data_IF_380564188369
#
_entry.id   IF_380564188369
#
_cell.length_a   1.000
_cell.length_b   1.000
_cell.length_c   1.000
_cell.angle_alpha   90.00
_cell.angle_beta   90.00
_cell.angle_gamma   90.00
#
_symmetry.space_group_name_H-M   'P 1'
#
loop_
_entity.id
_entity.type
_entity.pdbx_description
1 polymer ?
#
# COMPACT_ATOMS: atom_id res chain seq x y z
N UNK A 1 21.71 24.76 5.76
CA UNK A 1 20.27 24.84 5.35
C UNK A 1 19.92 23.25 4.61
N UNK A 2 19.46 21.89 6.03
CA UNK A 2 19.08 20.82 5.04
C UNK A 2 17.88 21.03 3.80
N UNK A 3 18.16 20.95 2.84
CA UNK A 3 16.87 20.75 2.04
C UNK A 3 16.53 19.26 1.61
N UNK A 4 15.31 19.65 2.31
CA UNK A 4 14.25 17.93 2.40
C UNK A 4 13.95 17.72 1.24
N UNK A 5 14.78 16.73 0.37
CA UNK A 5 14.41 16.51 -0.74
C UNK A 5 12.97 15.35 -0.65
N UNK A 6 12.40 15.49 0.33
CA UNK A 6 11.48 14.23 0.65
C UNK A 6 11.60 12.77 0.10
N UNK A 7 12.78 12.64 -0.48
CA UNK A 7 13.57 10.95 -0.31
C UNK A 7 13.92 10.73 0.72
N UNK A 8 13.58 9.31 1.28
CA UNK A 8 14.50 8.20 2.31
C UNK A 8 14.51 7.06 1.60
N UNK A 9 15.50 6.20 1.95
CA UNK A 9 16.04 5.03 1.48
C UNK A 9 15.01 4.02 2.26
N UNK A 10 14.80 2.88 1.78
CA UNK A 10 14.23 1.72 2.19
C UNK A 10 14.19 1.36 3.29
N UNK A 11 15.89 1.25 3.92
CA UNK A 11 15.78 0.65 5.22
C UNK A 11 17.00 1.34 5.69
N UNK A 12 17.56 1.17 7.01
CA UNK A 12 19.09 1.17 7.55
C UNK A 12 19.27 0.06 8.50
N UNK A 13 20.37 -0.01 8.19
CA UNK A 13 21.94 -0.75 9.37
C UNK A 13 22.59 -0.10 9.73
N UNK A 14 22.68 0.02 10.86
CA UNK A 14 23.60 1.18 11.38
C UNK A 14 23.45 2.46 10.81
N UNK A 15 25.07 2.75 10.41
CA UNK A 15 25.13 3.56 9.45
C UNK A 15 24.87 3.43 7.60
N UNK A 16 24.95 2.20 7.25
CA UNK A 16 24.19 1.91 5.88
C UNK A 16 23.26 2.08 5.96
N UNK A 17 22.53 2.74 4.92
CA UNK A 17 21.18 2.95 4.20
C UNK A 17 21.24 2.32 2.97
N UNK A 18 20.00 1.25 2.53
CA UNK A 18 19.72 0.28 1.16
C UNK A 18 18.29 1.34 0.89
N UNK A 19 18.32 1.55 -0.11
CA UNK A 19 17.57 1.62 -1.51
C UNK A 19 17.33 0.32 -2.33
N UNK A 20 15.87 0.05 -2.58
CA UNK A 20 15.92 -1.74 -2.96
C UNK A 20 14.96 -1.37 -4.43
N UNK A 21 15.68 -1.73 -5.38
CA UNK A 21 14.73 -1.84 -6.67
C UNK A 21 14.45 -2.60 -7.17
N UNK A 22 13.04 -2.92 -7.78
CA UNK A 22 12.71 -4.60 -8.20
C UNK A 22 13.07 -4.01 -9.64
N UNK A 23 13.25 -5.42 -10.61
CA UNK A 23 12.78 -5.62 -11.75
C UNK A 23 12.69 -4.52 -12.69
N UNK A 24 14.07 -3.52 -12.00
CA UNK A 24 14.49 -2.91 -13.12
C UNK A 24 14.56 -2.52 -14.36
N UNK A 25 13.98 -1.84 -15.40
CA UNK A 25 14.23 -2.17 -16.96
C UNK A 25 14.84 -1.11 -17.26
N UNK A 26 14.68 0.25 -16.61
CA UNK A 26 15.17 1.59 -17.27
C UNK A 26 16.14 2.66 -16.51
N UNK A 27 17.05 2.52 -17.25
CA UNK A 27 18.27 3.68 -16.81
C UNK A 27 17.56 4.67 -16.24
N UNK A 28 16.66 5.59 -16.29
CA UNK A 28 16.24 6.72 -15.73
C UNK A 28 15.94 6.18 -14.59
N UNK A 29 15.20 5.37 -14.07
CA UNK A 29 14.59 5.14 -12.45
C UNK A 29 15.68 4.71 -11.85
N UNK A 30 16.82 4.15 -12.27
CA UNK A 30 18.00 4.00 -11.58
C UNK A 30 18.86 4.91 -11.61
N UNK A 31 19.25 6.04 -12.59
CA UNK A 31 19.71 7.47 -12.44
C UNK A 31 19.04 8.36 -11.34
N UNK A 32 17.63 7.97 -11.39
CA UNK A 32 16.92 9.03 -9.64
C UNK A 32 16.92 8.24 -8.50
N UNK A 33 17.31 6.95 -9.00
CA UNK A 33 17.81 6.18 -7.11
C UNK A 33 19.23 6.23 -6.74
N UNK A 34 20.30 6.36 -8.02
CA UNK A 34 21.62 6.78 -7.34
C UNK A 34 21.58 8.62 -6.90
N UNK A 35 20.67 9.27 -7.57
CA UNK A 35 20.93 10.62 -7.72
C UNK A 35 20.06 10.82 -6.11
N UNK A 36 19.32 10.49 -5.59
CA UNK A 36 18.44 10.38 -4.13
C UNK A 36 19.42 9.91 -3.35
N UNK A 37 19.98 8.56 -3.45
CA UNK A 37 21.07 8.31 -2.55
C UNK A 37 21.77 8.85 -2.29
N UNK A 38 22.47 10.02 -3.36
CA UNK A 38 23.76 10.51 -3.40
C UNK A 38 23.19 12.25 -2.63
N UNK A 39 21.60 12.78 -3.17
CA UNK A 39 21.18 13.60 -2.17
C UNK A 39 20.86 12.96 -0.29
N UNK A 40 20.66 12.07 0.04
CA UNK A 40 20.77 11.60 1.03
C UNK A 40 22.21 11.26 1.99
N UNK A 41 22.66 10.81 1.24
CA UNK A 41 24.17 10.78 2.15
C UNK A 41 24.98 12.04 2.29
N UNK A 42 24.49 13.16 1.29
CA UNK A 42 25.25 14.54 1.20
C UNK A 42 24.72 15.01 2.56
N UNK A 43 23.20 14.94 2.86
CA UNK A 43 22.74 15.42 4.12
C UNK A 43 23.31 14.43 5.19
N UNK A 44 24.17 13.39 5.10
CA UNK A 44 24.15 12.30 6.26
C UNK A 44 26.00 12.22 6.02
N UNK A 45 26.70 13.01 6.47
CA UNK A 45 27.65 12.76 6.28
C UNK A 45 28.68 11.66 6.40
N UNK A 46 28.09 11.13 7.89
CA UNK A 46 29.23 9.42 8.18
C UNK A 46 27.97 8.22 7.63
N UNK A 47 27.45 8.60 6.75
CA UNK A 47 26.61 7.09 6.54
C UNK A 47 26.45 7.20 5.29
N UNK A 48 26.62 5.44 4.98
CA UNK A 48 27.41 5.29 3.74
C UNK A 48 25.72 4.54 3.30
N UNK A 49 25.68 4.17 1.59
CA UNK A 49 24.78 4.39 0.75
C UNK A 49 24.44 2.69 0.12
N UNK A 50 23.60 2.22 -0.12
CA UNK A 50 23.68 0.91 -0.55
C UNK A 50 22.38 0.78 -1.48
N UNK A 51 22.68 0.97 -2.96
CA UNK A 51 21.56 0.59 -4.07
C UNK A 51 21.53 -0.89 -4.32
N UNK A 52 20.04 -1.52 -4.30
CA UNK A 52 19.88 -3.09 -4.89
C UNK A 52 19.45 -3.34 -5.47
N UNK A 53 19.50 -4.22 -6.23
CA UNK A 53 18.89 -4.37 -7.96
C UNK A 53 18.48 -5.37 -7.55
N UNK A 54 17.16 -6.07 -7.63
CA UNK A 54 16.70 -7.41 -7.29
C UNK A 54 16.10 -7.43 -8.59
N UNK A 55 16.41 -8.56 -9.34
CA UNK A 55 15.75 -8.99 -10.65
C UNK A 55 16.23 -8.60 -12.17
N UNK A 56 16.82 -7.75 -11.68
CA UNK A 56 17.01 -6.40 -12.65
C UNK A 56 17.22 -6.92 -13.73
N UNK A 57 16.83 -6.20 -15.33
CA UNK A 57 17.17 -6.71 -16.55
C UNK A 57 17.93 -5.40 -17.09
N UNK A 58 18.56 -4.96 -16.66
CA UNK A 58 19.82 -4.00 -16.64
C UNK A 58 21.18 -4.84 -17.01
N UNK A 59 21.80 -4.74 -18.09
CA UNK A 59 22.88 -5.43 -18.18
C UNK A 59 23.98 -4.81 -17.61
N UNK A 60 24.72 -5.52 -17.31
CA UNK A 60 26.24 -5.09 -16.02
C UNK A 60 26.86 -4.35 -16.86
N UNK A 61 26.87 -4.35 -18.46
CA UNK A 61 27.96 -3.32 -18.73
C UNK A 61 26.69 -1.74 -19.12
N UNK A 62 25.28 -1.69 -19.30
CA UNK A 62 24.74 -0.58 -18.89
C UNK A 62 24.73 -0.11 -17.61
N UNK A 63 25.19 -1.13 -16.37
CA UNK A 63 25.28 -0.17 -15.39
C UNK A 63 26.63 0.30 -15.09
N UNK A 64 27.63 -0.47 -15.70
CA UNK A 64 29.35 0.51 -15.48
C UNK A 64 29.10 1.72 -16.39
N UNK A 65 28.72 1.72 -17.27
CA UNK A 65 28.20 2.90 -18.03
C UNK A 65 27.46 4.00 -17.43
N UNK A 66 26.19 3.62 -16.73
CA UNK A 66 26.07 4.60 -15.41
C UNK A 66 26.62 4.96 -14.26
N UNK A 67 27.27 3.85 -13.41
CA UNK A 67 28.23 4.25 -12.65
C UNK A 67 29.55 4.99 -13.23
N UNK A 68 29.56 4.98 -14.34
CA UNK A 68 31.10 5.84 -14.93
C UNK A 68 30.47 7.39 -14.71
N UNK A 69 29.09 7.18 -15.35
CA UNK A 69 28.41 8.92 -15.46
C UNK A 69 28.52 9.40 -13.85
N UNK A 70 28.02 8.50 -12.91
CA UNK A 70 27.90 8.63 -11.50
C UNK A 70 29.10 9.02 -10.94
N UNK A 71 30.38 8.28 -11.65
CA UNK A 71 31.50 9.15 -10.90
C UNK A 71 32.01 10.14 -11.70
N UNK A 72 31.87 10.68 -12.89
CA UNK A 72 31.77 12.10 -13.54
C UNK A 72 31.31 13.28 -12.77
N UNK A 73 30.18 12.88 -12.13
CA UNK A 73 29.01 13.86 -11.61
C UNK A 73 29.19 14.16 -10.47
N UNK A 74 29.08 13.24 -9.59
CA UNK A 74 28.86 13.28 -8.06
C UNK A 74 29.84 13.76 -7.58
N UNK A 75 29.81 14.12 -6.28
CA UNK A 75 31.32 14.62 -5.27
C UNK A 75 31.91 13.28 -5.30
N UNK A 76 33.14 12.70 -4.76
CA UNK A 76 33.86 11.93 -4.67
C UNK A 76 33.87 11.28 -3.43
N UNK A 77 33.66 12.59 -2.33
CA UNK A 77 33.12 12.13 -0.76
C UNK A 77 32.05 11.55 -0.59
N UNK A 78 31.05 11.90 -1.48
CA UNK A 78 29.57 11.10 -1.90
C UNK A 78 29.92 9.61 -2.32
N UNK A 79 30.01 9.63 -3.45
CA UNK A 79 30.16 8.59 -3.97
C UNK A 79 31.65 7.10 -3.35
N UNK A 80 32.41 7.68 -2.54
CA UNK A 80 33.13 6.42 -1.86
C UNK A 80 32.06 6.14 -0.98
N UNK A 81 30.86 6.43 -0.44
CA UNK A 81 30.29 5.76 0.29
C UNK A 81 28.64 5.43 0.25
N UNK A 82 28.70 5.12 -1.13
CA UNK A 82 28.14 4.19 -1.95
C UNK A 82 28.33 3.25 -2.94
N UNK A 83 27.76 2.16 -2.68
CA UNK A 83 27.59 0.33 -3.22
C UNK A 83 26.39 0.82 -4.22
N UNK A 84 26.42 -0.64 -5.04
CA UNK A 84 25.82 -1.24 -5.76
C UNK A 84 25.67 -2.72 -5.87
N UNK A 85 24.24 -3.37 -5.42
CA UNK A 85 24.69 -4.65 -5.39
C UNK A 85 23.44 -5.45 -6.39
N UNK A 86 23.50 -6.46 -7.00
CA UNK A 86 22.35 -7.04 -7.47
C UNK A 86 22.04 -8.17 -6.72
N UNK A 87 20.85 -8.33 -6.42
CA UNK A 87 20.23 -9.94 -6.22
C UNK A 87 18.93 -10.44 -7.22
N UNK A 88 20.13 -11.87 -7.39
CA UNK A 88 19.18 -12.85 -8.16
C UNK A 88 19.38 -14.08 -7.18
N UNK A 89 18.43 -15.01 -7.77
CA UNK A 89 18.07 -16.03 -6.92
C UNK A 89 18.26 -16.43 -5.61
N UNK A 90 17.98 -15.50 -4.78
CA UNK A 90 18.49 -15.17 -3.40
C UNK A 90 20.37 -14.88 -3.29
N UNK A 91 20.82 -15.08 -4.19
CA UNK A 91 22.44 -14.09 -4.07
C UNK A 91 22.78 -12.88 -4.60
N UNK A 92 23.29 -12.32 -3.57
CA UNK A 92 23.91 -11.39 -4.08
C UNK A 92 25.23 -11.16 -4.72
N UNK A 93 25.46 -10.10 -5.78
CA UNK A 93 27.04 -9.63 -6.38
C UNK A 93 26.95 -8.66 -5.78
N UNK A 94 28.29 -7.93 -5.33
CA UNK A 94 28.59 -6.33 -4.84
C UNK A 94 28.58 -5.98 -3.63
N UNK A 95 27.82 -7.08 -2.87
CA UNK A 95 27.75 -6.57 -1.84
C UNK A 95 29.07 -6.22 -0.79
N UNK A 96 29.42 -5.26 -0.03
CA UNK A 96 30.09 -4.58 0.66
C UNK A 96 30.40 -5.94 1.67
N UNK A 97 32.21 -6.70 1.45
CA UNK A 97 32.31 -7.67 2.44
C UNK A 97 32.34 -7.71 3.60
N UNK A 98 32.79 -5.66 4.23
CA UNK A 98 32.74 -5.01 5.55
C UNK A 98 31.48 -5.58 6.07
N UNK A 99 30.33 -6.03 5.65
CA UNK A 99 28.99 -5.60 6.72
C UNK A 99 28.22 -6.85 6.86
N UNK A 100 29.19 -8.46 6.48
CA UNK A 100 28.98 -9.41 7.23
C UNK A 100 27.91 -10.10 7.07
N UNK A 101 27.37 -10.83 7.98
CA UNK A 101 26.50 -12.01 7.71
C UNK A 101 25.13 -11.67 8.20
N UNK A 102 25.12 -11.05 9.44
CA UNK A 102 23.57 -10.20 9.98
C UNK A 102 23.15 -9.54 9.10
N UNK A 103 24.07 -8.81 8.50
CA UNK A 103 23.75 -7.77 7.64
C UNK A 103 22.76 -8.41 6.08
N UNK A 104 23.07 -9.66 5.62
CA UNK A 104 22.64 -9.87 4.64
C UNK A 104 21.20 -10.28 5.10
N UNK A 105 21.00 -11.31 6.30
CA UNK A 105 19.77 -11.36 7.15
C UNK A 105 18.89 -10.51 7.32
N UNK A 106 19.16 -9.42 7.64
CA UNK A 106 18.27 -8.64 7.57
C UNK A 106 18.02 -8.02 5.95
N UNK A 107 19.02 -7.97 5.13
CA UNK A 107 19.04 -7.33 3.71
C UNK A 107 17.66 -8.65 2.84
N UNK A 108 18.06 -9.67 3.43
CA UNK A 108 16.82 -10.92 2.79
C UNK A 108 15.53 -10.45 3.75
N UNK A 109 15.28 -9.54 4.69
CA UNK A 109 13.99 -9.50 5.12
C UNK A 109 13.57 -8.09 4.71
N UNK A 110 14.51 -7.18 4.36
CA UNK A 110 14.21 -5.96 3.76
C UNK A 110 14.18 -6.05 2.43
N UNK A 111 14.30 -6.84 1.73
CA UNK A 111 14.24 -7.10 -0.04
C UNK A 111 12.98 -7.90 0.13
N UNK A 112 12.76 -8.82 0.52
CA UNK A 112 11.32 -9.70 1.18
C UNK A 112 10.25 -9.05 1.46
N UNK A 113 10.30 -7.99 2.33
CA UNK A 113 9.13 -7.04 2.32
C UNK A 113 9.44 -5.97 1.61
N UNK A 114 9.98 -5.26 0.81
CA UNK A 114 10.22 -4.26 -0.02
C UNK A 114 9.85 -5.14 -1.50
N UNK A 115 9.52 -6.52 -1.82
CA UNK A 115 9.39 -6.99 -2.63
C UNK A 115 7.97 -6.79 -2.69
N UNK A 116 7.00 -7.54 -1.57
CA UNK A 116 5.72 -7.20 -0.83
C UNK A 116 5.02 -5.79 -1.46
N UNK A 117 5.52 -4.83 -1.35
CA UNK A 117 5.67 -3.77 -1.30
C UNK A 117 5.46 -2.92 -2.68
N UNK A 118 5.50 -3.52 -3.65
CA UNK A 118 5.84 -3.11 -5.49
C UNK A 118 5.88 -4.19 -6.34
N UNK A 119 5.04 -5.38 -6.09
CA UNK A 119 4.91 -6.43 -7.21
C UNK A 119 3.75 -6.54 -7.67
N UNK A 120 3.21 -7.11 -8.69
CA UNK A 120 2.19 -7.66 -9.40
C UNK A 120 0.90 -7.97 -8.17
N UNK A 121 1.03 -8.62 -7.18
CA UNK A 121 -0.20 -9.31 -6.21
C UNK A 121 -0.44 -8.29 -5.72
N UNK A 122 -0.41 -7.10 -4.94
CA UNK A 122 -0.41 -5.80 -4.97
C UNK A 122 -1.46 -5.09 -6.11
N UNK A 123 -0.95 -4.75 -7.32
CA UNK A 123 -1.68 -4.46 -8.56
C UNK A 123 -2.70 -5.20 -8.69
N UNK A 124 -2.86 -6.49 -8.71
CA UNK A 124 -3.68 -7.79 -8.58
C UNK A 124 -4.99 -7.56 -7.89
N UNK A 125 -4.69 -7.14 -6.24
CA UNK A 125 -5.51 -7.22 -5.67
C UNK A 125 -6.17 -5.54 -5.55
N UNK A 126 -5.57 -4.63 -5.92
CA UNK A 126 -5.85 -3.46 -6.30
C UNK A 126 -6.97 -3.40 -7.47
N UNK A 127 -6.40 -3.92 -8.35
CA UNK A 127 -7.85 -4.06 -9.82
C UNK A 127 -8.84 -4.98 -9.13
N UNK A 128 -8.80 -6.01 -7.93
CA UNK A 128 -10.05 -6.86 -7.99
C UNK A 128 -10.89 -5.83 -7.15
N UNK A 129 -10.16 -5.02 -6.02
CA UNK A 129 -11.12 -4.20 -5.21
C UNK A 129 -11.88 -3.21 -5.78
N UNK A 130 -11.10 -2.59 -7.35
CA UNK A 130 -11.36 -1.20 -8.12
C UNK A 130 -12.81 -2.38 -8.71
N UNK A 131 -12.60 -3.78 -8.93
CA UNK A 131 -13.86 -4.41 -10.08
C UNK A 131 -14.25 -4.53 -8.93
N UNK A 132 -14.47 -5.33 -7.67
CA UNK A 132 -15.34 -5.35 -6.83
C UNK A 132 -16.26 -3.96 -6.28
N UNK A 133 -15.57 -2.71 -6.80
CA UNK A 133 -16.49 -1.12 -6.06
C UNK A 133 -17.23 -1.41 -7.30
N UNK A 134 -16.36 -1.41 -8.59
CA UNK A 134 -17.55 -0.86 -9.71
C UNK A 134 -18.53 -1.91 -9.12
N UNK A 135 -18.29 -3.12 -9.06
CA UNK A 135 -19.59 -4.08 -9.44
C UNK A 135 -20.78 -3.94 -7.87
N UNK A 136 -20.29 -3.56 -6.72
CA UNK A 136 -20.80 -3.14 -6.03
C UNK A 136 -22.16 -2.13 -5.69
N UNK A 137 -20.99 -1.11 -6.51
CA UNK A 137 -22.00 0.04 -6.28
C UNK A 137 -22.82 0.07 -8.11
N UNK A 138 -22.83 -1.02 -8.41
CA UNK A 138 -23.47 -0.95 -9.99
C UNK A 138 -23.37 0.00 -11.37
N UNK A 139 -21.90 0.24 -11.14
CA UNK A 139 -21.54 1.21 -11.70
C UNK A 139 -21.40 0.85 -13.91
N UNK A 140 -21.50 -0.42 -13.90
CA UNK A 140 -21.09 -0.97 -15.05
C UNK A 140 -20.05 -1.44 -15.44
N UNK A 141 -19.75 -1.45 -17.07
CA UNK A 141 -18.55 -2.28 -17.21
C UNK A 141 -17.83 -0.75 -17.99
N UNK A 142 -15.93 -1.37 -17.47
CA UNK A 142 -15.30 -0.48 -17.63
C UNK A 142 -14.41 -0.82 -18.59
N UNK A 143 -13.61 -0.11 -18.87
CA UNK A 143 -12.01 -0.13 -20.27
C UNK A 143 -11.02 -0.42 -19.00
N UNK A 144 -9.79 -1.14 -19.75
CA UNK A 144 -8.41 -1.84 -19.18
C UNK A 144 -7.90 -0.44 -19.04
N UNK A 145 -8.02 0.84 -19.89
CA UNK A 145 -7.44 2.23 -20.07
C UNK A 145 -8.31 2.62 -18.65
N UNK A 146 -9.05 2.71 -18.38
CA UNK A 146 -9.77 2.83 -17.11
C UNK A 146 -9.41 2.08 -15.70
N UNK A 147 -9.05 1.04 -15.73
CA UNK A 147 -8.27 0.35 -14.80
C UNK A 147 -7.15 0.81 -14.68
N UNK A 148 -6.29 1.02 -15.26
CA UNK A 148 -4.93 1.62 -15.17
C UNK A 148 -4.87 2.96 -14.96
N UNK A 149 -5.45 3.98 -14.92
CA UNK A 149 -5.55 5.05 -14.72
C UNK A 149 -6.05 5.15 -13.26
N UNK A 150 -6.78 3.96 -12.34
CA UNK A 150 -7.62 4.20 -11.41
C UNK A 150 -6.59 3.53 -10.53
N UNK A 151 -5.59 2.00 -10.77
CA UNK A 151 -5.03 1.65 -10.21
C UNK A 151 -3.38 2.16 -10.37
N UNK A 152 -3.31 2.71 -11.32
CA UNK A 152 -1.77 3.48 -11.52
C UNK A 152 -0.88 2.76 -11.72
N UNK A 153 -1.62 1.14 -12.90
CA UNK A 153 -0.14 0.36 -13.13
C UNK A 153 -0.22 0.50 -14.77
N UNK A 154 0.55 -0.20 -15.51
CA UNK A 154 0.58 -0.83 -16.59
C UNK A 154 -0.66 -1.39 -17.79
N UNK A 155 -0.51 -1.09 -18.95
CA UNK A 155 -1.47 -2.13 -19.30
C UNK A 155 -1.50 -3.78 -19.59
N UNK A 156 -0.04 -3.99 -19.87
CA UNK A 156 0.01 -5.49 -19.02
C UNK A 156 0.29 -5.85 -18.17
N UNK A 157 -0.14 -4.92 -16.85
CA UNK A 157 -0.21 -5.29 -15.70
C UNK A 157 -1.94 -5.78 -15.54
N UNK A 158 -2.67 -4.91 -16.28
CA UNK A 158 -4.30 -5.01 -16.27
C UNK A 158 -4.43 -6.31 -16.73
N UNK A 159 -4.51 -6.44 -18.44
CA UNK A 159 -4.31 -7.59 -19.00
C UNK A 159 -3.62 -9.14 -18.17
N UNK A 160 -2.85 -8.93 -17.71
CA UNK A 160 -2.88 -10.24 -16.71
C UNK A 160 -3.15 -10.09 -16.08
N UNK A 161 -4.21 -9.25 -14.96
CA UNK A 161 -5.15 -9.71 -14.05
C UNK A 161 -6.78 -10.14 -14.39
N UNK A 162 -6.91 -9.42 -15.71
CA UNK A 162 -8.17 -9.74 -15.91
C UNK A 162 -8.27 -10.92 -16.52
N UNK A 163 -6.82 -11.75 -17.18
CA UNK A 163 -6.88 -13.13 -17.24
C UNK A 163 -7.06 -14.05 -16.59
N UNK A 164 -6.60 -13.53 -14.97
CA UNK A 164 -6.75 -14.39 -13.80
C UNK A 164 -8.49 -14.32 -13.26
N UNK A 165 -8.79 -13.36 -14.12
CA UNK A 165 -10.22 -12.63 -13.49
C UNK A 165 -11.40 -13.48 -14.39
N UNK A 166 -10.74 -14.25 -15.77
CA UNK A 166 -11.48 -15.17 -16.75
C UNK A 166 -13.02 -15.63 -16.42
N UNK A 167 -12.88 -16.49 -15.65
CA UNK A 167 -14.19 -17.70 -14.64
C UNK A 167 -14.89 -16.19 -14.38
N UNK A 168 -14.85 -15.11 -13.64
CA UNK A 168 -15.65 -14.30 -13.02
C UNK A 168 -15.91 -13.02 -13.50
N UNK A 169 -15.23 -12.61 -14.73
CA UNK A 169 -15.58 -11.81 -15.88
C UNK A 169 -16.17 -12.15 -16.84
N UNK A 170 -17.15 -10.68 -17.43
CA UNK A 170 -17.96 -10.34 -18.51
C UNK A 170 -17.26 -9.86 -19.61
N UNK A 171 -17.15 -9.87 -20.59
CA UNK A 171 -16.21 -9.12 -21.94
C UNK A 171 -17.27 -9.02 -22.99
N UNK A 172 -17.47 -7.67 -22.81
CA UNK A 172 -18.29 -6.87 -24.13
C UNK A 172 -17.70 -6.56 -25.48
N UNK A 173 -18.25 -6.65 -25.92
CA UNK A 173 -17.60 -6.12 -27.23
C UNK A 173 -16.98 -5.55 -28.03
N UNK A 174 -17.26 -3.95 -27.29
CA UNK A 174 -16.60 -3.15 -26.85
C UNK A 174 -15.38 -2.67 -26.46
N UNK A 175 -14.70 -4.15 -26.04
CA UNK A 175 -13.32 -3.93 -25.46
C UNK A 175 -13.68 -3.61 -23.34
N UNK A 176 -15.07 -3.47 -23.21
CA UNK A 176 -15.23 -3.69 -21.87
C UNK A 176 -15.06 -4.46 -20.96
N UNK A 177 -15.46 -4.31 -19.55
CA UNK A 177 -15.24 -5.39 -18.33
C UNK A 177 -15.81 -5.32 -17.71
N UNK A 178 -16.75 -6.36 -16.81
CA UNK A 178 -16.90 -6.44 -15.48
C UNK A 178 -17.34 -7.80 -14.51
N UNK A 179 -16.92 -7.52 -13.44
CA UNK A 179 -17.47 -8.71 -12.73
C UNK A 179 -18.70 -9.10 -13.41
N UNK A 180 -19.23 -10.49 -13.64
CA UNK A 180 -20.50 -11.27 -13.77
C UNK A 180 -21.04 -11.53 -12.41
N UNK A 181 -19.88 -11.46 -11.23
CA UNK A 181 -20.28 -12.21 -10.16
C UNK A 181 -19.28 -11.87 -8.81
N UNK A 182 -19.80 -11.70 -7.68
CA UNK A 182 -18.85 -11.57 -6.47
C UNK A 182 -17.67 -12.96 -6.74
N UNK A 183 -16.15 -12.57 -6.78
CA UNK A 183 -15.69 -13.52 -7.51
C UNK A 183 -14.62 -14.24 -6.02
N UNK A 184 -15.39 -15.24 -5.16
CA UNK A 184 -15.30 -15.79 -3.59
C UNK A 184 -14.00 -16.29 -3.81
N UNK A 185 -13.54 -16.54 -4.70
CA UNK A 185 -12.05 -17.53 -4.23
C UNK A 185 -10.50 -16.27 -4.65
N UNK A 186 -11.23 -15.72 -5.09
CA UNK A 186 -9.88 -14.44 -5.52
C UNK A 186 -10.09 -13.72 -4.41
N UNK A 187 -11.86 -13.20 -3.68
CA UNK A 187 -11.88 -12.30 -2.52
C UNK A 187 -10.98 -13.25 -1.28
N UNK A 188 -11.16 -14.24 -1.03
CA UNK A 188 -10.73 -15.08 0.01
C UNK A 188 -9.51 -14.97 0.00
N UNK A 189 -8.49 -14.84 -1.30
CA UNK A 189 -7.42 -15.19 -1.35
C UNK A 189 -6.87 -13.78 -0.92
N UNK A 190 -7.66 -12.21 -1.06
CA UNK A 190 -7.01 -11.39 -0.64
C UNK A 190 -7.68 -11.24 1.04
N UNK A 191 -8.54 -11.74 1.61
CA UNK A 191 -8.52 -11.80 2.73
C UNK A 191 -7.63 -12.36 3.71
N UNK A 192 -6.77 -13.70 3.06
CA UNK A 192 -5.92 -14.61 3.80
C UNK A 192 -4.63 -13.08 3.96
N UNK A 193 -3.89 -12.72 2.79
CA UNK A 193 -3.02 -11.17 3.26
C UNK A 193 -3.38 -9.98 3.03
N UNK A 194 -4.83 -10.05 3.60
CA UNK A 194 -5.14 -8.38 3.09
C UNK A 194 -4.41 -7.61 4.32
N UNK A 195 -3.57 -7.90 5.58
CA UNK A 195 -2.50 -7.06 6.69
C UNK A 195 -1.54 -6.40 5.89
N UNK A 196 -1.35 -7.43 5.34
CA UNK A 196 0.14 -7.52 4.67
C UNK A 196 0.12 -6.00 3.12
N UNK A 197 -1.09 -6.68 2.49
CA UNK A 197 -1.46 -5.84 1.07
C UNK A 197 -2.05 -4.15 1.68
N UNK A 198 -2.77 -4.20 2.73
CA UNK A 198 -3.25 -3.16 2.84
C UNK A 198 -2.14 -1.92 4.16
N UNK A 199 -1.23 -2.91 4.40
CA UNK A 199 0.18 -2.38 5.10
C UNK A 199 -0.50 -1.87 6.83
N UNK A 200 -1.53 -2.77 7.24
CA UNK A 200 -2.28 -2.60 8.05
C UNK A 200 -1.69 -1.72 9.47
N UNK A 201 -1.80 -0.57 9.85
CA UNK A 201 -1.13 0.02 11.32
C UNK A 201 -2.30 -0.29 12.50
N UNK A 202 -2.45 -1.06 13.32
CA UNK A 202 -2.66 -0.84 14.84
C UNK A 202 -2.40 -0.24 16.08
N UNK A 203 -3.49 0.78 16.41
CA UNK A 203 -3.05 1.91 17.75
C UNK A 203 -4.25 1.12 18.85
N UNK A 204 -2.81 0.87 19.76
CA UNK A 204 -3.44 0.64 21.42
C UNK A 204 -3.44 2.09 22.24
N UNK A 205 -4.28 1.90 22.97
CA UNK A 205 -4.56 2.93 24.03
C UNK A 205 -3.23 2.70 24.94
N UNK A 206 -2.46 3.01 25.53
CA UNK A 206 -1.42 3.34 26.81
C UNK A 206 -2.24 3.50 28.23
N UNK A 207 -3.30 4.60 27.88
CA UNK A 207 -3.70 5.22 29.31
C UNK A 207 -4.58 4.26 30.04
N UNK A 208 -4.93 3.42 29.48
CA UNK A 208 -6.19 2.57 30.06
C UNK A 208 -7.39 3.26 30.36
N UNK A 209 -7.72 4.11 29.58
CA UNK A 209 -8.89 4.73 29.67
C UNK A 209 -9.09 4.88 27.95
N UNK A 210 -9.13 3.79 27.07
CA UNK A 210 -9.30 4.25 25.73
C UNK A 210 -10.51 5.06 25.14
N UNK A 211 -10.64 6.00 24.18
CA UNK A 211 -11.38 6.72 23.43
C UNK A 211 -12.27 6.48 23.26
N UNK A 212 -13.90 6.38 23.18
CA UNK A 212 -15.24 5.41 22.37
C UNK A 212 -14.76 6.11 20.99
N UNK A 213 -15.04 4.97 19.81
CA UNK A 213 -14.96 5.06 18.50
C UNK A 213 -15.71 6.31 18.27
N UNK A 214 -16.50 7.19 18.35
CA UNK A 214 -17.30 8.15 18.28
C UNK A 214 -16.23 9.50 19.19
N UNK A 215 -16.16 9.69 19.98
CA UNK A 215 -14.74 10.17 20.27
C UNK A 215 -13.92 10.59 19.02
N UNK A 216 -12.86 9.57 18.83
CA UNK A 216 -12.17 9.78 17.66
C UNK A 216 -12.12 10.59 16.52
N UNK A 217 -13.92 10.08 15.81
CA UNK A 217 -14.24 9.94 14.81
C UNK A 217 -14.98 11.26 14.58
N UNK A 218 -15.35 12.25 15.66
CA UNK A 218 -15.61 13.44 16.15
C UNK A 218 -14.61 14.60 15.96
N UNK A 219 -12.81 13.88 16.72
CA UNK A 219 -11.90 14.45 16.45
C UNK A 219 -11.74 14.64 15.03
N UNK A 220 -11.47 13.50 14.30
CA UNK A 220 -11.33 12.95 13.13
C UNK A 220 -11.57 14.42 11.75
N UNK A 221 -13.34 14.54 12.75
CA UNK A 221 -13.83 15.60 11.74
C UNK A 221 -13.27 16.96 11.50
N UNK A 222 -12.77 17.46 12.49
CA UNK A 222 -12.34 18.61 12.88
C UNK A 222 -10.51 18.71 12.55
N UNK A 223 -9.94 17.72 11.90
CA UNK A 223 -8.65 17.43 11.25
C UNK A 223 -8.46 17.69 9.75
N UNK A 224 -9.74 18.38 8.97
CA UNK A 224 -10.02 18.45 7.74
C UNK A 224 -9.26 18.07 6.45
N UNK A 225 -8.92 16.60 6.50
CA UNK A 225 -7.42 15.58 6.00
C UNK A 225 -8.86 14.82 4.52
N UNK A 226 -8.06 15.81 3.65
CA UNK A 226 -8.62 14.89 2.26
C UNK A 226 -8.48 13.51 1.92
N UNK A 227 -7.14 13.46 2.36
CA UNK A 227 -6.44 11.56 2.40
C UNK A 227 -6.98 11.02 3.17
N UNK A 228 -7.62 11.04 4.46
CA UNK A 228 -8.25 9.89 5.43
C UNK A 228 -9.53 9.96 5.26
N UNK A 229 -10.15 8.76 4.89
CA UNK A 229 -11.50 8.39 4.82
C UNK A 229 -12.07 7.11 6.19
N UNK A 230 -13.20 7.19 6.24
CA UNK A 230 -13.55 6.56 7.54
C UNK A 230 -14.47 4.98 6.83
N UNK A 231 -13.58 4.11 7.46
CA UNK A 231 -14.26 2.81 7.35
C UNK A 231 -14.73 1.92 7.73
N UNK A 232 -14.41 1.04 8.39
CA UNK A 232 -15.26 -0.11 8.92
C UNK A 232 -16.69 -0.18 9.35
N UNK A 233 -17.02 -0.79 10.49
CA UNK A 233 -18.42 -0.22 11.06
C UNK A 233 -19.37 0.78 10.57
N UNK A 234 -18.25 2.05 10.88
CA UNK A 234 -18.81 3.34 10.61
C UNK A 234 -19.51 3.64 9.30
N UNK A 235 -17.72 3.45 8.34
CA UNK A 235 -18.05 3.76 6.97
C UNK A 235 -18.87 2.57 5.87
N UNK A 236 -19.18 0.88 6.37
CA UNK A 236 -20.51 0.31 6.31
C UNK A 236 -21.68 1.42 6.70
N UNK A 237 -22.23 1.56 7.37
CA UNK A 237 -22.93 2.47 8.51
C UNK A 237 -23.72 3.44 6.87
N UNK A 238 -22.64 4.17 6.24
CA UNK A 238 -23.04 4.87 5.28
C UNK A 238 -23.88 4.60 4.55
N UNK A 239 -23.19 3.54 3.61
CA UNK A 239 -23.78 2.40 2.48
C UNK A 239 -25.11 1.70 2.86
N UNK A 240 -24.87 1.71 3.94
CA UNK A 240 -26.53 0.47 4.62
C UNK A 240 -26.48 0.49 5.90
N UNK A 241 -27.42 1.95 6.09
CA UNK A 241 -28.10 1.89 7.42
C UNK A 241 -28.55 1.31 8.36
N UNK A 242 -29.50 0.31 7.62
CA UNK A 242 -30.13 -0.57 8.58
C UNK A 242 -28.79 -2.15 9.13
N UNK A 243 -27.95 -1.98 8.42
CA UNK A 243 -26.86 -3.04 8.90
C UNK A 243 -27.16 -3.57 10.15
N UNK A 244 -27.45 -4.62 10.67
CA UNK A 244 -27.25 -5.40 12.12
C UNK A 244 -26.02 -5.04 12.65
N UNK A 245 -25.66 -3.92 13.08
CA UNK A 245 -24.20 -4.15 14.06
C UNK A 245 -23.82 -3.98 15.08
N UNK A 246 -23.42 -4.91 15.92
CA UNK A 246 -23.30 -4.51 17.79
C UNK A 246 -22.40 -3.68 18.18
N UNK A 247 -23.14 -2.98 18.28
CA UNK A 247 -22.18 -1.16 18.09
C UNK A 247 -20.99 -0.94 16.97
N UNK A 248 -20.10 -0.38 17.53
CA UNK A 248 -18.85 0.22 16.98
C UNK A 248 -17.51 -0.24 17.35
N UNK A 249 -17.23 -1.53 17.48
CA UNK A 249 -15.78 -1.48 19.01
C UNK A 249 -14.69 -1.07 18.39
N UNK A 250 -14.30 -0.34 17.30
CA UNK A 250 -13.27 0.34 16.83
C UNK A 250 -13.26 1.04 15.66
N UNK A 251 -12.87 2.11 15.64
CA UNK A 251 -12.63 3.17 14.03
C UNK A 251 -11.67 2.90 13.54
N UNK A 252 -11.89 2.59 11.90
CA UNK A 252 -10.54 1.75 10.88
C UNK A 252 -11.16 3.17 9.94
N UNK A 253 -9.57 3.42 9.69
CA UNK A 253 -9.58 4.46 8.23
C UNK A 253 -8.72 4.27 7.67
N UNK A 254 -9.23 4.43 6.16
CA UNK A 254 -8.21 4.64 5.33
C UNK A 254 -7.48 5.22 4.86
N UNK A 255 -6.23 5.46 4.51
CA UNK A 255 -5.88 6.35 4.17
C UNK A 255 -4.76 6.42 2.69
N UNK A 256 -5.37 7.12 1.71
CA UNK A 256 -5.05 7.44 0.53
C UNK A 256 -3.81 7.93 0.49
N UNK A 257 -2.16 6.81 0.43
CA UNK A 257 -1.23 7.58 0.24
C UNK A 257 -0.24 6.54 -0.91
N UNK A 258 0.65 7.51 -1.95
CA UNK A 258 1.45 7.26 -3.06
C UNK A 258 2.61 6.87 -2.78
N UNK A 259 3.21 7.55 -1.43
CA UNK A 259 4.38 7.42 -0.80
C UNK A 259 4.34 6.51 -0.63
N UNK A 260 5.79 5.81 -0.36
CA UNK A 260 6.31 4.52 0.25
C UNK A 260 6.26 4.82 2.05
N UNK A 261 6.57 6.23 2.21
CA UNK A 261 6.66 6.30 4.00
C UNK A 261 5.32 7.40 3.96
N UNK A 262 5.04 6.76 5.20
CA UNK A 262 3.67 7.56 5.38
C UNK A 262 3.87 8.19 6.92
N UNK A 263 3.21 10.04 6.87
CA UNK A 263 3.10 10.03 8.16
C UNK A 263 1.75 9.82 9.06
N UNK A 264 1.88 9.50 10.00
CA UNK A 264 1.03 8.92 10.61
C UNK A 264 0.63 9.83 12.01
N UNK A 265 1.65 10.78 12.01
CA UNK A 265 1.55 11.80 13.23
C UNK A 265 0.30 12.52 13.58
N UNK A 266 -1.05 12.60 12.47
CA UNK A 266 -1.91 13.21 13.02
C UNK A 266 -3.08 12.26 13.60
N UNK A 267 -2.65 11.35 13.95
CA UNK A 267 -2.84 10.38 15.34
C UNK A 267 -2.27 10.68 17.23
N UNK A 268 -1.72 11.31 16.36
CA UNK A 268 -1.48 12.28 18.14
C UNK A 268 -2.62 13.50 18.19
N UNK A 269 -3.22 13.74 16.94
CA UNK A 269 -4.26 14.74 17.32
C UNK A 269 -5.39 13.67 17.72
N UNK A 270 -5.52 13.06 16.98
CA UNK A 270 -6.88 11.86 17.60
C UNK A 270 -7.21 11.69 18.78
N UNK A 271 -5.77 11.30 19.69
CA UNK A 271 -5.18 10.74 20.95
C UNK A 271 -4.29 10.79 20.96
N UNK A 272 -3.37 11.26 21.88
CA UNK A 272 -2.02 11.19 22.32
C UNK A 272 -1.73 10.02 22.94
N UNK A 273 -2.80 9.05 23.80
CA UNK A 273 -2.48 7.90 23.94
C UNK A 273 -2.32 6.76 23.58
N UNK A 274 -2.85 6.62 21.85
CA UNK A 274 -2.48 6.22 21.07
C UNK A 274 -0.84 5.62 20.31
N UNK A 275 -0.36 4.28 20.77
CA UNK A 275 0.32 3.62 20.40
C UNK A 275 0.33 2.98 18.84
N UNK A 276 1.22 2.80 18.37
CA UNK A 276 1.44 2.13 17.47
C UNK A 276 1.84 0.35 17.76
N UNK A 277 1.19 -0.28 17.69
CA UNK A 277 1.04 -1.96 18.49
C UNK A 277 0.97 -2.75 16.53
N UNK A 278 2.15 -4.09 17.29
CA UNK A 278 2.47 -4.94 16.26
C UNK A 278 1.97 -5.96 16.84
N UNK A 279 0.74 -6.34 18.19
CA UNK A 279 0.68 -7.41 18.82
C UNK A 279 -0.94 -7.00 18.61
N UNK A 280 -1.87 -8.55 17.64
CA UNK A 280 -2.67 -8.45 16.80
C UNK A 280 -3.83 -8.80 18.47
N UNK A 281 -3.30 -9.47 18.73
CA UNK A 281 -4.02 -9.65 20.07
C UNK A 281 -4.73 -8.71 21.35
N UNK A 282 -3.94 -7.31 20.76
CA UNK A 282 -4.28 -6.40 21.71
C UNK A 282 -5.79 -5.51 21.03
N UNK A 283 -6.35 -5.35 21.95
CA UNK A 283 -7.25 -4.43 21.55
C UNK A 283 -6.98 -2.81 21.16
N UNK A 284 -7.28 -3.05 19.73
CA UNK A 284 -6.73 -1.62 18.69
C UNK A 284 -7.98 -0.64 18.46
N UNK A 285 -8.50 0.34 19.06
CA UNK A 285 -9.81 1.31 19.08
C UNK A 285 -9.49 1.90 18.00
N UNK A 286 -7.50 1.90 17.65
CA UNK A 286 -7.73 2.48 16.15
C UNK A 286 -6.82 1.69 15.39
N UNK A 287 -7.55 1.52 13.95
CA UNK A 287 -6.72 1.12 12.82
C UNK A 287 -6.70 1.60 11.56
N UNK A 288 -5.64 1.44 10.73
CA UNK A 288 -5.31 2.56 9.78
C UNK A 288 -4.88 1.79 8.53
N UNK A 289 -5.37 1.42 7.53
CA UNK A 289 -5.05 0.78 6.29
C UNK A 289 -4.43 1.76 5.26
N UNK A 290 -3.77 1.15 4.51
CA UNK A 290 -2.98 2.10 2.98
C UNK A 290 -3.49 1.80 2.14
N UNK A 291 -4.21 3.05 1.11
CA UNK A 291 -4.93 2.72 -0.10
C UNK A 291 -3.76 3.49 -1.05
N UNK A 292 -3.51 2.51 -1.94
CA UNK A 292 -2.03 2.81 -2.74
C UNK A 292 -2.45 2.49 -4.65
N UNK A 293 -3.25 2.93 -4.29
CA UNK A 293 -3.93 2.86 -6.06
C UNK A 293 -4.27 4.27 -5.94
N UNK A 294 -3.71 5.02 -7.34
CA UNK A 294 -3.96 5.92 -8.09
C UNK A 294 -5.13 7.02 -7.83
N UNK A 295 -5.99 6.38 -7.65
CA UNK A 295 -7.40 6.92 -7.53
C UNK A 295 -7.68 6.55 -6.49
N UNK A 296 -8.35 7.07 -4.93
CA UNK A 296 -8.81 6.55 -3.55
C UNK A 296 -10.21 5.84 -3.84
N UNK A 297 -10.33 6.79 -5.15
CA UNK A 297 -11.93 5.77 -4.76
C UNK A 297 -13.25 6.27 -3.52
N UNK A 298 -12.06 6.94 -2.59
CA UNK A 298 -13.41 7.59 -1.81
C UNK A 298 -14.53 8.61 -1.83
N UNK A 299 -15.58 8.48 -1.10
CA UNK A 299 -16.52 9.47 -1.66
C UNK A 299 -16.99 10.73 0.07
N UNK A 300 -16.73 11.93 -0.51
CA UNK A 300 -17.09 13.12 -0.01
C UNK A 300 -18.59 13.15 1.33
N UNK A 301 -18.31 12.94 2.21
CA UNK A 301 -19.19 13.21 3.11
C UNK A 301 -19.38 14.19 3.75
N UNK A 302 -20.62 14.32 4.73
CA UNK A 302 -20.70 15.77 5.34
C UNK A 302 -19.49 16.32 5.98
N UNK A 303 -19.28 17.65 6.23
CA UNK A 303 -18.11 17.99 7.65
C UNK A 303 -16.76 17.88 6.91
N UNK A 304 -16.18 17.33 5.51
CA UNK A 304 -14.73 17.53 5.39
C UNK A 304 -14.58 15.98 5.43
N UNK A 305 -15.46 15.57 5.97
CA UNK A 305 -14.91 13.66 6.25
C UNK A 305 -15.08 12.82 4.43
N UNK A 306 -14.59 11.96 4.56
CA UNK A 306 -14.30 11.01 3.47
C UNK A 306 -15.13 9.85 3.61
N UNK A 307 -15.56 9.03 3.40
CA UNK A 307 -15.94 7.62 3.25
C UNK A 307 -15.29 7.14 2.22
N UNK A 308 -14.62 5.83 3.00
CA UNK A 308 -14.07 4.58 2.07
C UNK A 308 -14.63 4.04 1.29
N UNK A 309 -13.96 3.45 0.42
CA UNK A 309 -15.34 2.89 -0.72
C UNK A 309 -15.70 1.48 0.03
N UNK A 310 -16.73 0.89 -0.55
CA UNK A 310 -17.33 -0.42 0.45
C UNK A 310 -16.49 -1.33 -0.11
N UNK A 311 -15.38 -1.45 -0.67
CA UNK A 311 -14.63 -2.80 -0.36
C UNK A 311 -13.73 -2.71 0.93
N UNK A 312 -12.90 -1.59 0.99
CA UNK A 312 -12.29 -1.23 2.19
C UNK A 312 -13.27 -1.57 3.26
N UNK A 313 -14.61 -0.96 3.14
CA UNK A 313 -15.27 -1.36 4.69
C UNK A 313 -15.71 -2.80 4.51
N UNK A 314 -15.47 -2.93 3.12
CA UNK A 314 -15.83 -5.05 3.64
C UNK A 314 -14.96 -5.32 4.09
N UNK A 315 -13.37 -4.95 3.82
CA UNK A 315 -12.24 -6.16 4.38
C UNK A 315 -11.78 -5.73 5.75
N UNK A 316 -12.40 -4.37 6.40
CA UNK A 316 -12.58 -3.79 7.42
C UNK A 316 -13.93 -4.81 8.48
N UNK A 317 -15.03 -5.09 8.20
CA UNK A 317 -15.36 -6.02 8.88
C UNK A 317 -15.31 -7.27 8.92
N UNK A 318 -14.51 -7.86 7.95
CA UNK A 318 -13.40 -9.26 8.00
C UNK A 318 -12.65 -9.34 8.86
N UNK A 319 -12.02 -8.28 9.11
CA UNK A 319 -10.72 -8.08 10.04
C UNK A 319 -11.36 -8.25 11.37
N UNK A 320 -12.25 -7.28 11.77
CA UNK A 320 -13.16 -7.20 12.82
C UNK A 320 -13.92 -8.30 12.95
N UNK A 321 -13.99 -9.16 12.47
CA UNK A 321 -14.46 -10.91 12.41
C UNK A 321 -15.68 -10.69 12.70
N UNK A 322 -16.65 -9.76 11.88
CA UNK A 322 -17.94 -9.76 11.49
C UNK A 322 -18.75 -10.36 10.21
N UNK A 323 -18.12 -11.35 10.50
CA UNK A 323 -18.52 -12.17 8.99
C UNK A 323 -20.32 -12.12 8.19
N UNK A 324 -21.26 -12.24 9.70
CA UNK A 324 -22.06 -11.99 9.49
C UNK A 324 -22.70 -10.60 9.06
N UNK A 325 -22.16 -9.54 9.38
CA UNK A 325 -22.19 -8.23 8.78
C UNK A 325 -21.53 -7.53 7.35
N UNK A 326 -20.48 -9.00 7.12
CA UNK A 326 -19.70 -8.59 5.75
C UNK A 326 -20.83 -8.99 5.00
N UNK A 327 -21.31 -10.61 5.34
CA UNK A 327 -22.28 -11.04 4.35
C UNK A 327 -23.48 -10.11 3.98
N UNK A 328 -24.28 -9.86 4.98
CA UNK A 328 -25.34 -9.07 4.82
C UNK A 328 -25.33 -7.90 4.00
N UNK A 329 -24.24 -7.06 4.44
CA UNK A 329 -23.47 -5.94 3.54
C UNK A 329 -23.19 -6.11 2.03
N UNK A 330 -22.35 -7.39 1.64
CA UNK A 330 -22.35 -7.76 0.43
C UNK A 330 -23.84 -7.90 -0.26
N UNK A 331 -25.06 -8.50 0.18
CA UNK A 331 -26.28 -8.71 0.24
C UNK A 331 -27.55 -7.92 -0.43
N UNK A 332 -26.48 -6.24 0.59
CA UNK A 332 -27.57 -5.29 0.39
C UNK A 332 -27.30 -4.38 -0.96
N UNK A 333 -26.53 -4.62 -1.56
CA UNK A 333 -26.06 -3.89 -3.07
C UNK A 333 -26.47 -4.27 -4.06
N UNK A 334 -26.96 -3.64 -4.64
CA UNK A 334 -27.63 -3.87 -6.31
C UNK A 334 -27.50 -5.16 -6.63
N UNK A 335 -26.14 -5.38 -7.25
CA UNK A 335 -25.51 -6.47 -7.94
C UNK A 335 -25.32 -7.65 -7.02
N UNK A 336 -25.49 -7.64 -6.08
CA UNK A 336 -25.61 -9.29 -5.30
C UNK A 336 -26.87 -9.36 -5.20
N UNK A 337 -28.03 -8.87 -4.99
CA UNK A 337 -29.56 -8.63 -5.33
C UNK A 337 -29.89 -9.14 -6.54
N UNK A 338 -29.22 -9.10 -7.69
CA UNK A 338 -29.47 -9.49 -9.00
C UNK A 338 -29.16 -11.17 -9.13
N UNK A 339 -28.13 -11.65 -8.41
CA UNK A 339 -28.02 -13.03 -8.72
C UNK A 339 -28.90 -13.71 -7.84
N UNK A 340 -29.58 -13.80 -7.07
CA UNK A 340 -30.42 -14.37 -5.87
C UNK A 340 -31.82 -14.49 -6.05
N UNK A 341 -31.83 -13.37 -7.35
CA UNK A 341 -33.45 -13.45 -7.90
C UNK A 341 -32.66 -14.64 -9.45
#
# INVERSE_FOLDING_TARGET
>A
MVTDTGYRPDGQWHDVWVEVKFETHSIRNLRASLLGLAYWLTNNPTSRGLLVLVDSRITEERLQGEWKLAQQTLRPEVLQRMAVAFAKNKQYVGLPRDLGDDFRVWLDQLVLRESHEGKPRESFYAILEVLLHQWLLGKGPMTSEWLMKTVGCSYPTVAASLRRFESSLLRHSDRRVELRYFPKDEWARLLAVSDEVRSTTRFADRSGQPRSPDSLLNRLKRLEHSEIAVGGVVGARHYQPDLDLVGTPRLDLSLHCRAKNVDLDFVKQLDPALQETKRRDEPAPLVIHLVRRARSLFEPGEGGLQWADPVECLLDLHEGRLESQALEFVRSFPAAKRQTA
#
